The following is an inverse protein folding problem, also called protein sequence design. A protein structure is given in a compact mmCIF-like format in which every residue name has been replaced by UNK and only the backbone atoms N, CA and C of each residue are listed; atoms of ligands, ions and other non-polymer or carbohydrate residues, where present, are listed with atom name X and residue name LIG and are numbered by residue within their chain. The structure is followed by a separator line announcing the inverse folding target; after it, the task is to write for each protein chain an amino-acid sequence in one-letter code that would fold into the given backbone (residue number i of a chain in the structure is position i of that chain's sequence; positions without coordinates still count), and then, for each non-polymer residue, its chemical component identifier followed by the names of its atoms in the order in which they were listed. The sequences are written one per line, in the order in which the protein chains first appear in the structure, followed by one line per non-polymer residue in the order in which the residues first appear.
data_IF_305950825166
#
_entry.id   IF_305950825166
#
_cell.length_a   1.000
_cell.length_b   1.000
_cell.length_c   1.000
_cell.angle_alpha   90.00
_cell.angle_beta   90.00
_cell.angle_gamma   90.00
#
_symmetry.space_group_name_H-M   'P 1'
#
loop_
_entity.id
_entity.type
_entity.pdbx_description
1 polymer ?
#
# COMPACT_ATOMS: atom_id res chain seq x y z
N UNK A 1 14.47 10.19 4.64
CA UNK A 1 15.39 9.20 5.32
C UNK A 1 16.94 8.76 4.88
N UNK A 2 17.49 8.86 6.48
CA UNK A 2 18.76 8.72 5.54
C UNK A 2 18.82 6.56 5.56
N UNK A 3 18.48 6.55 6.79
CA UNK A 3 18.50 4.41 6.63
C UNK A 3 17.87 4.30 5.60
N UNK A 4 16.84 4.72 4.51
CA UNK A 4 16.10 4.18 3.17
C UNK A 4 16.93 4.73 2.46
N UNK A 5 17.65 5.90 2.22
CA UNK A 5 18.90 5.89 1.30
C UNK A 5 19.67 4.77 1.36
N UNK A 6 20.06 4.63 1.97
CA UNK A 6 21.58 3.43 2.08
C UNK A 6 20.87 1.78 1.86
N UNK A 7 19.90 1.72 2.21
CA UNK A 7 19.23 0.13 1.86
C UNK A 7 19.15 0.09 0.55
N UNK A 8 18.96 1.81 -0.28
CA UNK A 8 18.47 1.50 -1.63
C UNK A 8 19.76 1.57 -2.62
N UNK A 9 20.52 2.55 -2.23
CA UNK A 9 21.56 2.80 -2.59
C UNK A 9 22.91 2.12 -2.84
N UNK A 10 23.02 2.07 -1.41
CA UNK A 10 24.37 1.39 -1.11
C UNK A 10 24.36 -0.42 -1.13
N UNK A 11 22.88 -0.95 -0.52
CA UNK A 11 22.79 -2.39 -0.24
C UNK A 11 22.01 -3.43 -1.49
N UNK A 12 21.23 -1.98 -2.50
CA UNK A 12 20.50 -2.68 -3.88
C UNK A 12 19.67 -3.28 -3.62
N UNK A 13 18.95 -2.88 -1.94
CA UNK A 13 17.91 -3.33 -1.57
C UNK A 13 16.12 -2.95 -2.14
N UNK A 14 15.64 -3.91 -2.90
CA UNK A 14 14.60 -4.08 -3.83
C UNK A 14 13.11 -3.94 -3.50
N UNK A 15 13.18 -4.29 -2.30
CA UNK A 15 12.17 -4.37 -1.19
C UNK A 15 12.62 -3.46 -0.10
N UNK A 16 11.15 -3.07 0.61
CA UNK A 16 11.67 -2.34 1.98
C UNK A 16 10.69 -2.57 3.05
N UNK A 17 11.93 -3.29 4.62
CA UNK A 17 10.69 -3.79 5.42
C UNK A 17 10.38 -2.66 6.13
N UNK A 18 9.22 -2.50 7.01
CA UNK A 18 8.34 -1.14 7.08
C UNK A 18 8.53 -0.07 5.89
N UNK A 19 9.33 0.38 5.81
CA UNK A 19 9.72 1.11 5.05
C UNK A 19 8.63 2.84 5.21
N UNK A 20 8.27 2.55 5.79
CA UNK A 20 6.71 3.56 6.14
C UNK A 20 7.47 4.82 6.79
N UNK A 21 8.12 5.43 7.17
CA UNK A 21 9.43 6.72 7.66
C UNK A 21 9.22 7.64 6.16
N UNK A 22 9.14 6.81 5.02
CA UNK A 22 9.23 7.82 3.82
C UNK A 22 7.95 8.60 3.91
N UNK A 23 7.79 8.65 4.52
CA UNK A 23 6.62 9.55 4.58
C UNK A 23 7.28 10.53 5.19
N UNK A 24 8.33 10.75 5.88
CA UNK A 24 8.88 12.36 6.17
C UNK A 24 9.72 13.04 5.06
N UNK A 25 9.16 12.22 3.74
CA UNK A 25 10.11 12.92 2.45
C UNK A 25 8.52 13.14 1.91
N UNK A 26 7.13 13.08 2.65
CA UNK A 26 6.17 13.63 1.84
C UNK A 26 5.85 14.86 2.39
N UNK A 27 5.96 16.28 2.33
CA UNK A 27 5.09 17.49 2.58
C UNK A 27 3.74 17.73 2.47
N UNK A 28 3.11 18.33 3.36
CA UNK A 28 2.15 18.49 3.45
C UNK A 28 1.82 20.17 3.49
N UNK A 29 1.54 20.51 2.15
CA UNK A 29 1.54 22.07 1.39
C UNK A 29 0.35 22.45 1.90
N UNK A 30 -0.84 21.72 1.71
CA UNK A 30 -2.03 22.37 2.27
C UNK A 30 -3.16 21.09 2.09
N UNK A 31 -4.54 21.20 2.44
CA UNK A 31 -5.42 20.49 2.72
C UNK A 31 -5.62 19.81 1.05
N UNK A 32 -5.46 18.02 1.21
CA UNK A 32 -5.05 17.44 0.37
C UNK A 32 -4.10 17.40 -0.39
N UNK A 33 -2.88 18.36 -0.37
CA UNK A 33 -1.91 18.51 -1.27
C UNK A 33 -0.32 17.88 -0.57
N UNK A 34 0.30 17.66 -1.22
CA UNK A 34 1.24 16.27 -0.98
C UNK A 34 2.29 17.24 -2.02
N UNK A 35 3.29 17.49 -1.51
CA UNK A 35 4.82 17.20 -2.72
C UNK A 35 5.56 16.32 -2.33
N UNK A 36 6.03 15.48 -3.22
CA UNK A 36 6.98 14.54 -2.77
C UNK A 36 8.19 14.63 -2.87
N UNK A 37 9.39 15.04 -1.49
CA UNK A 37 11.08 14.73 -1.82
C UNK A 37 11.53 13.75 -2.57
N UNK A 38 12.78 13.98 -3.20
CA UNK A 38 13.50 13.17 -4.24
C UNK A 38 13.42 12.19 -3.86
N UNK A 39 13.80 11.45 -2.87
CA UNK A 39 13.53 9.96 -2.21
C UNK A 39 12.27 10.07 -2.48
N UNK A 40 11.00 9.94 -1.84
CA UNK A 40 9.72 9.98 -2.13
C UNK A 40 9.42 9.57 -4.02
N UNK A 41 9.86 10.07 -4.21
CA UNK A 41 9.84 10.67 -6.20
C UNK A 41 10.31 9.13 -6.85
N UNK A 42 11.42 9.05 -6.35
CA UNK A 42 12.49 7.94 -6.84
C UNK A 42 11.89 6.40 -6.20
N UNK A 43 11.33 6.25 -5.18
CA UNK A 43 10.22 5.52 -4.85
C UNK A 43 9.64 4.74 -4.98
N UNK A 44 8.88 5.95 -5.31
CA UNK A 44 6.84 5.58 -5.99
C UNK A 44 7.41 5.79 -7.62
N UNK A 45 8.04 5.99 -8.46
CA UNK A 45 8.01 5.88 -9.49
C UNK A 45 8.70 4.59 -10.02
N UNK A 46 10.01 4.06 -9.14
CA UNK A 46 10.83 2.84 -9.33
C UNK A 46 9.78 1.89 -8.92
N UNK A 47 8.41 2.07 -8.37
CA UNK A 47 7.38 1.35 -7.80
C UNK A 47 8.31 0.52 -6.52
N UNK A 48 9.09 1.03 -5.78
CA UNK A 48 10.00 0.26 -4.76
C UNK A 48 8.97 -0.10 -3.73
N UNK A 49 8.86 -1.40 -3.16
CA UNK A 49 7.91 -1.97 -2.07
C UNK A 49 8.16 -1.58 -0.91
N UNK A 50 6.69 -1.26 -0.17
CA UNK A 50 7.12 -0.86 1.02
C UNK A 50 5.69 -2.35 1.74
N UNK A 51 6.82 -2.91 2.42
CA UNK A 51 6.08 -4.01 3.33
C UNK A 51 5.70 -3.57 4.42
N UNK A 52 4.48 -2.59 4.29
CA UNK A 52 3.66 -2.53 6.02
C UNK A 52 3.38 -3.16 6.91
N UNK A 53 3.39 -3.08 8.01
CA UNK A 53 3.31 -3.86 9.09
C UNK A 53 2.27 -3.22 9.82
N UNK A 54 0.95 -2.65 9.70
CA UNK A 54 -0.03 -1.76 10.11
C UNK A 54 -0.16 -1.83 12.10
N UNK A 55 -0.39 -2.83 12.59
CA UNK A 55 -0.71 -3.52 13.65
C UNK A 55 0.85 -3.27 14.72
N UNK A 56 2.23 -3.87 13.81
CA UNK A 56 3.33 -4.17 14.28
C UNK A 56 3.83 -2.31 14.33
N UNK A 57 3.76 -1.56 13.40
CA UNK A 57 4.43 0.03 13.73
C UNK A 57 3.63 0.86 14.74
N UNK A 58 2.54 0.60 15.25
CA UNK A 58 1.79 0.69 16.43
C UNK A 58 2.07 0.22 17.61
N UNK A 59 2.38 -0.92 17.92
CA UNK A 59 2.45 -2.03 19.22
C UNK A 59 4.66 -1.06 19.14
N UNK A 60 4.92 -1.00 18.19
CA UNK A 60 6.66 -0.99 18.68
C UNK A 60 6.94 0.95 18.66
N UNK A 61 5.61 1.65 18.72
CA UNK A 61 5.43 3.24 18.84
C UNK A 61 5.91 3.89 17.80
N UNK A 62 5.57 3.58 16.91
CA UNK A 62 6.05 4.27 15.66
C UNK A 62 5.19 5.17 15.19
N UNK A 63 3.93 4.74 15.16
CA UNK A 63 2.34 5.56 15.13
C UNK A 63 1.55 5.33 16.82
N UNK A 64 0.78 6.20 16.68
CA UNK A 64 0.19 6.16 17.98
C UNK A 64 -1.21 5.27 17.66
N UNK A 65 -1.93 5.79 16.84
CA UNK A 65 -3.12 4.79 16.53
C UNK A 65 -3.13 4.14 14.69
N UNK A 66 -4.07 3.39 14.89
CA UNK A 66 -3.91 3.09 13.06
C UNK A 66 -4.81 4.36 12.41
N UNK A 67 -5.61 5.17 12.66
CA UNK A 67 -5.93 6.53 12.31
C UNK A 67 -5.21 7.71 11.93
N UNK A 68 -4.14 7.31 12.83
CA UNK A 68 -2.88 8.33 12.42
C UNK A 68 -1.80 7.35 11.30
N UNK A 69 -2.04 6.21 11.11
CA UNK A 69 -0.94 5.81 10.45
C UNK A 69 -1.09 6.16 9.09
N UNK A 70 0.16 6.32 8.30
CA UNK A 70 0.49 7.09 7.14
C UNK A 70 0.24 6.16 5.85
N UNK A 71 -0.46 5.00 6.34
CA UNK A 71 -0.07 3.72 5.40
C UNK A 71 -1.75 4.20 3.92
N UNK A 72 -2.29 5.02 4.35
CA UNK A 72 -3.29 5.61 3.78
C UNK A 72 -3.40 6.66 2.72
N UNK A 73 -2.23 7.83 3.20
CA UNK A 73 -1.57 8.59 2.70
C UNK A 73 -0.75 8.00 1.88
N UNK A 74 0.15 7.11 1.65
CA UNK A 74 0.86 6.27 0.93
C UNK A 74 0.38 5.38 -0.39
N UNK A 75 -0.78 5.06 0.10
CA UNK A 75 -1.87 4.09 -1.02
C UNK A 75 -2.27 5.18 -1.73
N UNK A 76 -2.95 6.55 -1.14
CA UNK A 76 -3.14 7.78 -2.06
C UNK A 76 -2.52 8.47 -3.35
N UNK A 77 -1.04 8.22 -2.71
CA UNK A 77 -0.09 8.89 -3.49
C UNK A 77 0.61 7.51 -3.89
N UNK A 78 -0.37 6.71 -4.46
CA UNK A 78 0.02 5.49 -5.45
C UNK A 78 1.59 5.01 -5.01
N UNK A 79 2.18 5.01 -4.11
CA UNK A 79 3.65 4.16 -3.44
C UNK A 79 3.08 2.53 -3.54
N UNK A 80 3.94 1.86 -4.13
CA UNK A 80 3.91 0.30 -4.28
C UNK A 80 4.03 -0.39 -2.42
N UNK A 81 2.86 -0.23 -1.92
CA UNK A 81 2.31 -0.58 -0.79
C UNK A 81 2.10 -2.19 -0.48
N UNK A 82 2.61 -3.10 0.51
CA UNK A 82 1.85 -3.94 0.75
C UNK A 82 1.40 -4.57 2.45
N UNK A 83 0.60 -5.20 2.39
CA UNK A 83 0.11 -5.35 3.95
C UNK A 83 0.56 -6.35 4.34
N UNK A 84 1.34 -6.81 5.66
CA UNK A 84 1.79 -7.90 6.33
C UNK A 84 1.49 -7.83 7.91
N UNK A 85 1.78 -8.79 8.24
CA UNK A 85 1.40 -9.38 9.82
C UNK A 85 2.61 -9.19 10.45
N UNK A 86 3.81 -9.01 10.00
CA UNK A 86 5.29 -8.93 10.90
C UNK A 86 5.30 -10.03 11.74
N UNK A 87 5.33 -10.06 12.68
CA UNK A 87 5.21 -11.01 13.78
C UNK A 87 3.57 -11.28 14.13
N UNK A 88 3.15 -12.47 14.00
CA UNK A 88 1.53 -12.74 14.43
C UNK A 88 1.36 -13.44 15.98
N UNK A 89 2.31 -14.01 16.25
CA UNK A 89 2.23 -14.50 17.99
C UNK A 89 2.47 -13.17 18.41
N UNK A 90 3.35 -12.09 18.88
CA UNK A 90 3.71 -11.03 19.43
C UNK A 90 2.57 -10.03 19.56
N UNK A 91 1.96 -10.01 18.21
CA UNK A 91 1.06 -8.68 17.64
C UNK A 91 -0.06 -9.50 17.91
N UNK A 92 -0.37 -10.72 18.15
CA UNK A 92 -2.08 -11.09 18.25
C UNK A 92 -2.72 -11.14 16.99
N UNK A 93 -2.13 -11.11 15.78
CA UNK A 93 -2.72 -10.74 14.46
C UNK A 93 -2.64 -11.69 13.33
N UNK A 94 -3.98 -12.02 12.24
CA UNK A 94 -3.75 -12.78 10.88
C UNK A 94 -3.72 -11.42 9.85
N UNK A 95 -3.47 -11.85 8.68
CA UNK A 95 -3.48 -11.43 7.49
C UNK A 95 -5.15 -10.42 7.70
N UNK A 96 -6.17 -11.27 8.01
CA UNK A 96 -7.26 -11.15 7.52
C UNK A 96 -7.69 -10.01 8.66
N UNK A 97 -7.31 -9.79 9.71
CA UNK A 97 -7.43 -8.83 11.31
C UNK A 97 -6.33 -7.74 10.62
N UNK A 98 -5.53 -7.70 10.22
CA UNK A 98 -4.97 -6.75 9.15
C UNK A 98 -5.58 -6.11 8.59
N UNK A 99 -5.72 -6.65 7.42
CA UNK A 99 -6.79 -5.99 6.30
C UNK A 99 -8.28 -5.38 6.78
N UNK A 100 -9.01 -6.24 8.06
CA UNK A 100 -9.95 -5.71 9.00
C UNK A 100 -9.88 -4.06 9.63
N UNK A 101 -8.14 -4.28 10.18
CA UNK A 101 -8.06 -3.06 10.86
C UNK A 101 -7.90 -1.78 9.87
N UNK A 102 -8.00 -2.39 8.10
CA UNK A 102 -7.49 -0.59 7.14
C UNK A 102 -8.40 -0.43 6.87
N UNK A 103 -10.01 -1.68 6.69
CA UNK A 103 -11.20 -1.10 6.33
C UNK A 103 -11.81 -0.75 7.57
N UNK A 104 -11.59 -0.95 8.98
CA UNK A 104 -12.30 0.06 10.18
C UNK A 104 -11.78 1.43 10.27
N UNK A 105 -10.24 1.50 10.40
CA UNK A 105 -10.07 2.90 10.23
C UNK A 105 -10.05 3.49 9.73
N UNK A 106 -9.79 3.25 7.35
CA UNK A 106 -9.61 3.95 6.53
C UNK A 106 -10.97 3.77 5.67
N UNK A 107 -11.92 2.87 5.80
CA UNK A 107 -13.29 2.81 4.75
C UNK A 107 -12.98 1.70 3.81
N UNK A 108 -11.50 1.04 3.85
CA UNK A 108 -11.44 0.44 2.63
C UNK A 108 -12.12 -0.33 1.70
N UNK A 109 -12.52 -0.06 0.61
CA UNK A 109 -13.60 -1.57 0.26
C UNK A 109 -12.43 -2.50 -0.30
N UNK A 110 -13.42 -3.49 -1.31
CA UNK A 110 -12.55 -4.53 -1.69
C UNK A 110 -12.02 -4.15 -3.46
N UNK A 111 -11.67 -3.04 -3.81
CA UNK A 111 -10.71 -2.42 -4.76
C UNK A 111 -9.68 -2.03 -4.49
N UNK A 112 -9.98 -1.57 -3.13
CA UNK A 112 -8.19 -0.94 -2.13
C UNK A 112 -7.29 -2.04 -1.44
N UNK A 113 -8.18 -2.93 -1.40
CA UNK A 113 -7.68 -4.49 -0.67
C UNK A 113 -7.00 -5.30 -1.86
N UNK A 114 -7.96 -5.02 -3.36
CA UNK A 114 -7.20 -5.90 -4.50
C UNK A 114 -6.19 -5.18 -4.82
N UNK A 115 -5.99 -4.14 -4.96
CA UNK A 115 -5.11 -3.17 -4.89
C UNK A 115 -3.53 -3.31 -4.13
N UNK A 116 -4.13 -3.76 -2.76
CA UNK A 116 -2.47 -4.17 -2.36
C UNK A 116 -2.48 -5.57 -2.04
N UNK A 117 -3.19 -6.47 -2.63
CA UNK A 117 -3.11 -7.69 -2.69
C UNK A 117 -2.34 -7.95 -4.02
N UNK A 118 -2.70 -7.31 -5.17
CA UNK A 118 -1.95 -7.27 -6.61
C UNK A 118 -0.67 -6.65 -6.05
N UNK A 119 -0.54 -5.52 -5.31
CA UNK A 119 0.62 -5.05 -5.21
C UNK A 119 2.01 -6.06 -4.70
N UNK A 120 1.35 -6.83 -3.42
CA UNK A 120 2.05 -7.90 -2.72
C UNK A 120 2.72 -8.95 -3.83
N UNK A 121 1.60 -9.38 -4.87
CA UNK A 121 2.16 -10.01 -5.99
C UNK A 121 3.06 -9.36 -6.82
N UNK A 122 2.57 -8.64 -7.72
CA UNK A 122 3.45 -7.31 -8.28
C UNK A 122 5.39 -7.70 -7.79
N UNK A 123 4.96 -7.78 -6.26
CA UNK A 123 6.38 -7.24 -5.58
C UNK A 123 7.11 -8.37 -5.04
N UNK A 124 6.72 -9.85 -5.17
CA UNK A 124 6.85 -10.57 -5.10
C UNK A 124 8.44 -11.17 -5.44
N UNK A 125 9.10 -12.32 -5.28
CA UNK A 125 10.53 -12.69 -5.80
C UNK A 125 9.96 -14.18 -6.26
N UNK A 126 8.94 -14.32 -6.77
CA UNK A 126 8.76 -15.11 -8.00
C UNK A 126 9.16 -14.46 -9.51
N UNK A 127 9.05 -15.73 -10.79
CA UNK A 127 9.83 -15.23 -11.17
C UNK A 127 8.73 -14.76 -12.36
N UNK A 128 8.13 -13.56 -13.47
CA UNK A 128 7.63 -12.67 -14.27
C UNK A 128 6.29 -13.69 -14.06
N UNK A 129 6.42 -14.56 -14.94
CA UNK A 129 5.02 -15.44 -15.40
C UNK A 129 3.98 -16.27 -14.63
N UNK A 130 5.32 -16.68 -13.33
CA UNK A 130 4.28 -17.20 -11.72
C UNK A 130 3.26 -16.21 -11.70
N UNK A 131 4.46 -14.57 -11.50
CA UNK A 131 3.29 -13.59 -10.42
C UNK A 131 2.30 -12.88 -11.57
N UNK A 132 2.69 -13.24 -12.98
CA UNK A 132 1.22 -13.18 -13.84
C UNK A 132 0.06 -13.69 -13.75
N UNK A 133 0.90 -14.98 -13.70
CA UNK A 133 -0.28 -16.50 -13.35
C UNK A 133 -1.11 -16.23 -11.93
N UNK A 134 -0.59 -16.06 -10.93
CA UNK A 134 -1.19 -15.56 -9.84
C UNK A 134 -1.84 -14.60 -9.62
N UNK A 135 -1.83 -13.38 -10.42
CA UNK A 135 -2.52 -12.07 -10.30
C UNK A 135 -3.80 -12.44 -11.32
N UNK A 136 -3.60 -12.85 -12.36
CA UNK A 136 -4.36 -13.00 -13.17
C UNK A 136 -5.59 -14.07 -13.20
N UNK A 137 -5.17 -15.63 -12.33
CA UNK A 137 -5.99 -16.62 -12.76
C UNK A 137 -6.61 -16.94 -10.50
N UNK A 138 -5.76 -16.21 -10.16
CA UNK A 138 -5.69 -16.55 -8.64
C UNK A 138 -6.72 -14.93 -8.06
N UNK A 139 -5.84 -14.08 -7.99
CA UNK A 139 -5.77 -13.30 -6.98
C UNK A 139 -7.39 -12.22 -7.58
N UNK A 140 -7.00 -11.79 -8.91
CA UNK A 140 -8.20 -11.26 -9.69
C UNK A 140 -9.67 -12.02 -9.38
N UNK A 141 -9.40 -12.79 -9.93
CA UNK A 141 -11.08 -13.59 -9.66
C UNK A 141 -11.54 -13.82 -8.54
N UNK A 142 -10.71 -13.74 -7.59
CA UNK A 142 -11.11 -14.30 -6.37
C UNK A 142 -11.80 -12.99 -5.40
N UNK A 143 -11.23 -11.98 -6.22
CA UNK A 143 -11.90 -10.66 -5.57
C UNK A 143 -13.12 -10.23 -6.07
N UNK A 144 -12.91 -10.75 -7.91
CA UNK A 144 -14.19 -10.48 -8.98
C UNK A 144 -15.71 -10.38 -8.05
N UNK A 145 -15.78 -11.79 -7.24
CA UNK A 145 -17.67 -11.92 -6.88
C UNK A 145 -17.62 -11.11 -5.45
N UNK A 146 -17.05 -10.63 -4.87
CA UNK A 146 -17.09 -9.82 -3.89
C UNK A 146 -16.86 -8.46 -4.08
N UNK A 147 -16.37 -7.80 -4.97
CA UNK A 147 -16.27 -6.14 -5.59
C UNK A 147 -18.04 -6.12 -6.08
N UNK A 148 -18.20 -7.26 -7.17
CA UNK A 148 -19.96 -7.62 -7.86
C UNK A 148 -20.93 -7.46 -6.03
N UNK A 149 -20.90 -8.38 -5.50
CA UNK A 149 -21.53 -8.68 -3.97
C UNK A 149 -21.20 -7.16 -3.13
N UNK A 150 -22.45 -6.85 -3.09
CA UNK A 150 -21.84 -5.13 -1.85
C UNK A 150 -22.17 -5.69 -0.79
N UNK A 151 -21.63 -7.10 -0.33
CA UNK A 151 -21.09 -7.36 0.72
C UNK A 151 -19.88 -6.66 1.45
N UNK A 152 -19.74 -6.61 3.27
CA UNK A 152 -18.67 -5.82 3.48
C UNK A 152 -17.25 -6.21 2.72
N UNK A 153 -16.50 -5.54 2.52
CA UNK A 153 -16.37 -3.84 3.16
C UNK A 153 -17.36 -2.67 1.98
N UNK A 154 -17.32 -1.62 2.89
CA UNK A 154 -18.47 -0.59 1.73
C UNK A 154 -17.63 -0.08 0.74
N UNK A 155 -18.50 0.64 -0.49
CA UNK A 155 -17.93 1.21 -1.17
C UNK A 155 -16.91 2.64 -0.63
N UNK A 156 -15.51 2.38 -0.96
CA UNK A 156 -14.50 3.06 -0.80
C UNK A 156 -15.06 4.11 -2.02
N UNK A 157 -15.33 5.79 -1.76
CA UNK A 157 -15.79 6.40 -2.46
C UNK A 157 -14.65 6.91 -3.14
N UNK A 158 -14.07 7.06 -2.58
CA UNK A 158 -12.40 7.56 -3.68
C UNK A 158 -11.80 6.59 -4.86
N UNK A 159 -11.54 7.20 -6.06
CA UNK A 159 -11.07 6.31 -6.90
C UNK A 159 -10.25 5.63 -6.96
N UNK A 160 -10.60 4.11 -7.61
CA UNK A 160 -9.68 3.41 -7.09
C UNK A 160 -8.39 3.68 -7.63
N UNK A 161 -7.37 3.04 -7.12
CA UNK A 161 -6.08 3.27 -7.60
C UNK A 161 -5.49 2.35 -8.66
N UNK A 162 -5.99 1.44 -9.27
CA UNK A 162 -6.00 0.98 -10.47
C UNK A 162 -6.46 2.14 -11.67
N UNK A 163 -7.46 2.83 -11.67
CA UNK A 163 -8.32 3.21 -12.62
C UNK A 163 -7.21 4.74 -12.65
N UNK A 164 -6.32 5.36 -13.82
CA UNK A 164 -5.68 6.42 -13.96
C UNK A 164 -6.86 7.55 -14.10
N UNK A 165 -6.66 9.07 -13.62
CA UNK A 165 -6.87 9.79 -13.19
C UNK A 165 -7.54 9.67 -15.06
N UNK A 166 -8.74 9.81 -15.50
CA UNK A 166 -9.42 10.42 -16.70
C UNK A 166 -8.80 12.02 -16.93
N UNK A 167 -7.33 11.75 -17.36
CA UNK A 167 -6.47 13.17 -18.51
C UNK A 167 -7.91 13.27 -19.09
N UNK A 168 -8.02 14.32 -18.59
CA UNK A 168 -9.29 15.47 -19.45
C UNK A 168 -8.76 15.72 -20.58
N UNK A 169 -8.76 15.08 -21.67
CA UNK A 169 -8.44 16.05 -22.85
C UNK A 169 -8.87 16.98 -22.92
N UNK A 170 -7.91 18.23 -22.47
CA UNK A 170 -7.78 19.75 -22.97
C UNK A 170 -8.14 19.38 -24.81
N UNK A 171 -9.06 19.79 -25.31
CA UNK A 171 -9.34 18.98 -26.88
C UNK A 171 -8.46 20.76 -26.92
N UNK A 172 -8.04 20.67 -28.19
CA UNK A 172 -7.38 22.19 -28.56
C UNK A 172 -7.83 22.95 -29.10
#
# INVERSE_FOLDING_TARGET
PRSIWKALQFCGAERLGHGIRIIEDVAADGPGERTLGRLAHYMRDRRIPLEVCPTSNINTGVFASMAEHPIDTLVDLRFRVTVNTDNRLMSNVSMTSEMAALVDAFGYGWARLRWLTVNAMKSSFLPFRERLQMIEAVIKPGYAPLEAARGRPPPDTRPDPNLSPRLEETQP
#
